data_IF_905740372825
#
_entry.id   IF_905740372825
#
_cell.length_a   1.000
_cell.length_b   1.000
_cell.length_c   1.000
_cell.angle_alpha   90.00
_cell.angle_beta   90.00
_cell.angle_gamma   90.00
#
_symmetry.space_group_name_H-M   'P 1'
#
loop_
_entity.id
_entity.type
_entity.pdbx_description
1 polymer ?
#
# COMPACT_ATOMS: atom_id res chain seq x y z
N UNK A 1 7.43 1.90 -13.81
CA UNK A 1 6.94 3.40 -14.02
C UNK A 1 7.09 4.80 -14.19
N UNK A 2 6.97 5.82 -15.42
CA UNK A 2 7.29 7.02 -14.53
C UNK A 2 6.47 7.57 -13.63
N UNK A 3 7.48 8.52 -12.71
CA UNK A 3 6.60 9.72 -11.93
C UNK A 3 6.26 11.27 -12.63
N UNK A 4 5.45 11.88 -11.94
CA UNK A 4 5.15 12.83 -12.22
C UNK A 4 6.73 13.86 -12.42
N UNK A 5 7.17 13.65 -11.05
CA UNK A 5 8.64 14.18 -10.39
C UNK A 5 9.43 13.88 -11.98
N UNK A 6 9.85 12.55 -12.53
CA UNK A 6 10.46 12.29 -13.52
C UNK A 6 10.21 12.50 -14.57
N UNK A 7 8.76 13.04 -15.26
CA UNK A 7 8.61 13.66 -16.01
C UNK A 7 8.79 15.34 -15.95
N UNK A 8 8.66 16.02 -15.19
CA UNK A 8 8.74 17.28 -14.41
C UNK A 8 10.74 17.22 -14.68
N UNK A 9 11.37 16.73 -13.79
CA UNK A 9 12.63 16.41 -14.57
C UNK A 9 13.24 16.41 -15.84
N UNK A 10 12.55 15.61 -16.37
CA UNK A 10 13.04 15.67 -17.72
C UNK A 10 12.61 16.59 -19.07
N UNK A 11 11.31 17.27 -18.35
CA UNK A 11 10.81 18.73 -19.20
C UNK A 11 11.75 19.75 -18.78
N UNK A 12 12.02 19.97 -17.13
CA UNK A 12 13.26 21.02 -16.83
C UNK A 12 14.87 20.75 -17.77
N UNK A 13 15.18 19.35 -17.86
CA UNK A 13 16.24 19.07 -18.62
C UNK A 13 16.67 19.85 -20.11
N UNK A 14 15.30 19.35 -20.27
CA UNK A 14 15.17 20.17 -21.85
C UNK A 14 15.26 20.98 -22.35
N UNK A 15 14.71 22.11 -21.27
CA UNK A 15 15.24 23.16 -21.06
C UNK A 15 16.41 23.91 -20.93
N UNK A 16 17.20 23.01 -20.09
CA UNK A 16 18.88 23.04 -20.03
C UNK A 16 18.79 23.87 -18.57
N UNK A 17 17.62 23.87 -17.75
CA UNK A 17 17.79 23.55 -15.87
C UNK A 17 18.26 22.71 -15.24
N UNK A 18 19.18 23.28 -14.46
CA UNK A 18 19.84 21.97 -13.05
C UNK A 18 19.35 21.91 -11.90
N UNK A 19 18.89 23.36 -11.79
CA UNK A 19 18.22 23.13 -10.57
C UNK A 19 16.90 24.49 -10.27
N UNK A 20 16.31 23.95 -9.49
CA UNK A 20 15.19 25.06 -9.03
C UNK A 20 14.87 25.37 -7.79
N UNK A 21 14.26 26.87 -7.88
CA UNK A 21 14.28 27.32 -6.12
C UNK A 21 12.80 27.39 -6.18
N UNK A 22 12.07 27.95 -5.27
CA UNK A 22 10.82 28.43 -5.14
C UNK A 22 10.57 30.00 -4.43
N UNK A 23 9.45 30.55 -4.91
CA UNK A 23 9.21 31.97 -4.51
C UNK A 23 7.91 31.86 -3.02
N UNK A 24 7.83 30.51 -2.95
CA UNK A 24 6.21 30.19 -2.62
C UNK A 24 7.23 29.24 -1.23
N UNK A 25 6.58 29.68 0.62
CA UNK A 25 7.09 28.79 1.35
C UNK A 25 6.53 27.78 1.59
N UNK A 26 5.77 27.86 0.79
CA UNK A 26 4.36 26.09 1.32
C UNK A 26 5.45 25.05 1.50
N UNK A 27 6.48 24.61 0.33
CA UNK A 27 7.15 23.88 0.22
C UNK A 27 8.10 23.50 1.42
N UNK A 28 8.18 24.12 1.98
CA UNK A 28 9.19 24.06 3.30
C UNK A 28 9.55 22.50 3.89
N UNK A 29 8.43 21.59 4.24
CA UNK A 29 8.63 20.39 5.00
C UNK A 29 8.16 19.48 3.69
N UNK A 30 8.24 19.83 2.88
CA UNK A 30 7.81 18.40 1.68
C UNK A 30 9.31 17.87 1.42
N UNK A 31 9.08 16.39 1.27
CA UNK A 31 9.63 14.90 1.35
C UNK A 31 10.33 15.15 -0.02
N UNK A 32 9.41 14.94 -0.89
CA UNK A 32 9.65 15.63 -2.30
C UNK A 32 9.63 16.78 -2.78
N UNK A 33 10.53 17.71 -2.99
CA UNK A 33 10.43 19.12 -3.84
C UNK A 33 9.81 19.08 -4.81
N UNK A 34 10.25 18.53 -6.26
CA UNK A 34 9.91 18.02 -7.53
C UNK A 34 8.96 17.62 -8.07
N UNK A 35 8.19 16.83 -7.08
CA UNK A 35 6.60 16.68 -6.85
C UNK A 35 5.74 17.02 -6.59
N UNK A 36 6.19 18.11 -5.51
CA UNK A 36 4.87 19.21 -4.73
C UNK A 36 4.88 19.97 -5.90
N UNK A 37 6.19 20.66 -6.26
CA UNK A 37 6.34 21.94 -7.34
C UNK A 37 5.32 21.28 -8.47
N UNK A 38 5.71 20.20 -8.51
CA UNK A 38 5.28 19.65 -10.07
C UNK A 38 3.42 19.12 -9.88
N UNK A 39 2.88 19.18 -8.83
CA UNK A 39 1.85 19.19 -8.95
C UNK A 39 1.40 20.16 -8.78
N UNK A 40 1.68 20.95 -8.27
CA UNK A 40 1.20 22.64 -7.90
C UNK A 40 0.98 22.88 -9.48
N UNK A 41 2.09 23.10 -10.60
CA UNK A 41 2.09 23.44 -12.20
C UNK A 41 0.58 22.32 -12.78
N UNK A 42 1.23 21.05 -12.45
CA UNK A 42 0.05 20.28 -13.39
C UNK A 42 -1.48 20.98 -12.98
N UNK A 43 -1.86 21.63 -11.97
CA UNK A 43 -2.58 21.90 -11.42
C UNK A 43 -3.47 23.33 -11.61
N UNK A 44 -2.09 24.05 -12.20
CA UNK A 44 -2.61 25.61 -12.73
C UNK A 44 -2.62 26.25 -11.63
N UNK A 45 -1.77 26.29 -10.40
CA UNK A 45 -1.70 27.02 -9.60
C UNK A 45 -0.14 27.73 -9.79
N UNK A 46 0.98 27.41 -10.47
CA UNK A 46 1.94 28.09 -10.59
C UNK A 46 2.90 27.66 -12.19
N UNK A 47 3.67 28.25 -12.52
CA UNK A 47 4.84 27.99 -13.21
C UNK A 47 6.15 28.09 -13.04
N UNK A 48 7.60 27.36 -13.39
CA UNK A 48 8.60 27.85 -13.07
C UNK A 48 9.06 28.90 -14.20
N UNK A 49 9.54 30.23 -13.79
CA UNK A 49 9.80 31.26 -13.87
C UNK A 49 11.58 31.41 -13.89
N UNK A 50 11.62 32.22 -14.93
CA UNK A 50 13.38 32.98 -14.48
C UNK A 50 12.89 34.35 -13.84
N UNK A 51 14.28 34.23 -12.79
CA UNK A 51 13.96 35.43 -11.79
C UNK A 51 15.34 36.02 -11.70
N UNK A 52 15.05 37.09 -11.35
CA UNK A 52 16.34 38.12 -12.01
C UNK A 52 17.83 38.26 -10.79
N UNK A 53 17.55 37.72 -9.64
CA UNK A 53 18.20 37.46 -8.71
C UNK A 53 18.08 35.90 -7.95
N UNK A 54 19.20 35.05 -8.05
CA UNK A 54 19.40 33.83 -7.19
C UNK A 54 18.70 33.71 -6.26
N UNK A 55 17.95 32.40 -6.21
CA UNK A 55 16.86 32.41 -4.99
C UNK A 55 17.99 31.82 -4.00
N UNK A 56 17.72 32.65 -2.38
CA UNK A 56 18.19 31.79 -1.61
C UNK A 56 18.63 30.35 -1.24
N UNK A 57 17.85 29.36 -1.56
CA UNK A 57 18.27 27.93 -1.66
C UNK A 57 17.40 27.69 -2.83
N UNK A 58 18.04 26.35 -3.84
CA UNK A 58 17.34 25.60 -4.71
C UNK A 58 17.67 24.32 -4.40
N UNK A 59 17.05 23.41 -5.53
CA UNK A 59 16.97 21.86 -5.22
C UNK A 59 17.55 21.67 -6.76
N UNK A 60 18.39 19.94 -6.91
CA UNK A 60 19.12 19.70 -8.13
C UNK A 60 17.74 18.91 -8.82
N UNK A 61 18.06 18.26 -10.03
CA UNK A 61 17.22 17.30 -10.39
C UNK A 61 17.69 15.94 -9.61
N UNK A 62 17.99 15.48 -8.87
CA UNK A 62 18.07 15.01 -7.92
C UNK A 62 17.26 14.93 -6.47
N UNK A 63 16.63 16.34 -6.63
CA UNK A 63 16.28 16.31 -5.43
C UNK A 63 16.95 17.03 -3.77
N UNK A 64 18.22 17.08 -4.27
CA UNK A 64 19.33 17.43 -3.32
C UNK A 64 19.17 19.19 -2.92
N UNK A 65 19.60 19.37 -1.90
CA UNK A 65 19.52 20.78 -2.20
C UNK A 65 21.03 21.53 -2.64
N UNK A 66 21.09 22.81 -3.36
CA UNK A 66 22.45 23.43 -3.68
C UNK A 66 22.45 24.54 -3.63
N UNK A 67 22.87 25.64 -4.21
CA UNK A 67 23.42 27.18 -4.07
C UNK A 67 21.75 27.65 -5.10
N UNK A 68 21.36 29.05 -5.10
CA UNK A 68 20.51 29.67 -5.48
C UNK A 68 20.09 29.33 -6.84
N UNK A 69 19.12 29.14 -7.73
CA UNK A 69 19.09 29.08 -9.29
C UNK A 69 18.53 30.24 -9.46
N UNK A 70 18.94 30.67 -10.30
CA UNK A 70 17.77 31.68 -11.54
C UNK A 70 16.13 31.33 -11.96
N UNK A 71 15.97 30.11 -11.39
CA UNK A 71 14.79 29.55 -12.17
C UNK A 71 14.41 29.17 -10.81
N UNK A 72 12.74 29.42 -10.44
CA UNK A 72 11.86 29.24 -9.55
C UNK A 72 10.90 29.00 -9.81
N UNK A 73 9.92 28.11 -9.23
CA UNK A 73 8.73 28.10 -8.71
C UNK A 73 8.18 29.47 -8.03
N UNK A 74 6.94 30.17 -9.28
CA UNK A 74 6.21 31.12 -8.50
C UNK A 74 4.60 30.36 -8.81
N UNK A 75 3.85 31.07 -7.83
CA UNK A 75 2.20 31.11 -8.26
C UNK A 75 1.82 31.89 -9.90
N UNK A 76 0.94 31.83 -10.18
CA UNK A 76 1.08 32.37 -12.03
C UNK A 76 0.08 33.93 -11.53
N UNK A 77 -0.01 34.01 -10.20
CA UNK A 77 -0.18 35.97 -10.09
C UNK A 77 1.19 36.32 -9.77
N UNK A 78 2.09 36.03 -10.16
CA UNK A 78 3.14 36.47 -10.52
C UNK A 78 3.33 36.29 -12.14
N UNK A 79 2.86 35.94 -12.83
CA UNK A 79 3.62 35.71 -14.72
C UNK A 79 3.67 36.89 -15.05
N UNK A 80 3.18 38.51 -14.60
CA UNK A 80 3.00 39.50 -15.67
C UNK A 80 4.88 39.76 -14.82
N UNK A 81 5.55 39.20 -13.51
CA UNK A 81 6.58 40.04 -12.92
C UNK A 81 8.32 39.14 -13.64
N UNK A 82 7.63 38.03 -14.15
CA UNK A 82 8.90 37.10 -14.66
C UNK A 82 8.83 36.56 -15.40
N UNK A 83 10.00 35.82 -16.56
CA UNK A 83 9.49 35.30 -17.60
C UNK A 83 9.39 33.81 -17.64
N UNK A 84 8.01 33.55 -17.54
CA UNK A 84 7.81 31.66 -17.81
C UNK A 84 8.41 30.97 -18.69
N UNK A 85 9.00 30.12 -18.37
CA UNK A 85 10.31 28.99 -18.21
C UNK A 85 9.39 27.36 -18.64
N UNK A 86 8.86 27.15 -17.79
CA UNK A 86 7.45 26.01 -18.02
C UNK A 86 6.53 25.81 -16.91
N UNK A 87 5.38 26.23 -18.37
CA UNK A 87 4.29 26.22 -17.79
C UNK A 87 3.17 25.28 -17.41
N UNK A 88 2.10 25.29 -16.88
CA UNK A 88 0.90 23.86 -16.91
C UNK A 88 0.66 23.56 -18.10
N UNK A 89 0.54 24.25 -18.79
CA UNK A 89 0.34 23.36 -20.93
C UNK A 89 1.27 22.40 -21.07
N UNK A 90 2.62 23.44 -21.07
CA UNK A 90 3.55 22.48 -21.50
C UNK A 90 3.66 21.09 -20.83
N UNK A 91 4.03 21.37 -19.13
CA UNK A 91 4.11 20.27 -18.26
C UNK A 91 3.20 19.30 -18.93
N UNK A 92 1.71 19.44 -18.90
CA UNK A 92 0.37 18.48 -19.24
C UNK A 92 0.60 17.63 -20.12
N UNK A 93 1.02 18.42 -21.55
CA UNK A 93 1.16 18.00 -22.76
C UNK A 93 2.30 16.61 -22.79
N UNK A 94 3.46 16.58 -21.67
CA UNK A 94 4.20 15.10 -21.32
C UNK A 94 3.97 14.45 -20.64
N UNK A 95 2.60 14.91 -20.04
CA UNK A 95 2.44 13.44 -18.89
C UNK A 95 2.20 12.26 -19.72
N UNK A 96 2.29 10.97 -19.35
CA UNK A 96 2.06 9.54 -19.68
C UNK A 96 0.76 9.44 -19.48
N UNK A 97 0.02 8.35 -20.29
CA UNK A 97 -1.44 7.92 -19.69
C UNK A 97 -1.09 6.87 -18.73
N UNK A 98 -1.42 7.39 -17.41
CA UNK A 98 -1.01 6.91 -16.08
C UNK A 98 -2.24 6.04 -15.89
N UNK A 99 -2.59 4.85 -15.55
CA UNK A 99 -3.66 4.39 -15.31
C UNK A 99 -4.53 4.52 -14.13
N UNK A 100 -5.82 4.43 -14.25
CA UNK A 100 -6.94 4.80 -13.34
C UNK A 100 -7.20 3.83 -12.54
N UNK A 101 -6.90 4.50 -10.84
CA UNK A 101 -7.52 3.77 -9.68
C UNK A 101 -8.52 3.81 -9.41
N UNK A 102 -9.75 2.82 -9.28
CA UNK A 102 -10.84 3.03 -9.40
C UNK A 102 -11.55 2.28 -7.93
N UNK A 103 -12.08 3.30 -7.67
CA UNK A 103 -12.89 2.42 -5.93
C UNK A 103 -14.46 2.92 -6.58
N UNK A 104 -15.22 1.94 -6.69
CA UNK A 104 -16.62 1.97 -6.60
C UNK A 104 -17.35 1.71 -5.70
N UNK A 105 -18.20 2.85 -5.79
CA UNK A 105 -19.16 2.64 -5.00
C UNK A 105 -20.49 2.16 -4.69
N UNK A 106 -20.72 1.19 -5.47
CA UNK A 106 -21.76 0.97 -6.33
C UNK A 106 -22.84 0.28 -4.79
N UNK A 107 -22.37 -0.30 -3.81
CA UNK A 107 -22.24 -1.26 -2.40
C UNK A 107 -22.56 0.28 -1.34
N UNK A 108 -22.30 1.45 -1.21
CA UNK A 108 -22.35 2.67 -1.17
C UNK A 108 -23.64 2.44 0.41
N UNK A 109 -24.70 2.09 -0.31
CA UNK A 109 -25.63 2.42 0.33
C UNK A 109 -25.71 0.68 1.65
N UNK A 110 -24.96 -0.14 1.35
CA UNK A 110 -24.94 -1.27 2.53
C UNK A 110 -24.20 -0.57 3.27
N UNK A 111 -23.49 0.15 3.58
CA UNK A 111 -22.60 0.59 4.59
C UNK A 111 -23.57 1.28 5.82
N UNK A 112 -22.82 1.00 6.72
CA UNK A 112 -23.32 1.65 8.15
C UNK A 112 -22.62 3.38 7.78
N UNK A 113 -22.81 4.35 8.48
CA UNK A 113 -22.55 5.62 8.46
C UNK A 113 -20.62 5.84 9.19
N UNK A 114 -20.86 4.76 10.07
CA UNK A 114 -19.36 4.66 10.30
C UNK A 114 -18.51 4.08 9.49
N UNK A 115 -19.00 2.90 9.03
CA UNK A 115 -18.15 2.26 7.66
C UNK A 115 -17.78 3.35 6.43
N UNK A 116 -19.23 3.85 6.17
CA UNK A 116 -19.28 5.27 5.26
C UNK A 116 -18.10 6.01 5.20
N UNK A 117 -17.83 6.89 6.52
CA UNK A 117 -16.59 7.77 7.05
C UNK A 117 -15.30 7.07 6.57
N UNK A 118 -15.49 5.42 6.96
CA UNK A 118 -13.98 4.65 6.95
C UNK A 118 -13.32 4.84 5.54
N UNK A 119 -14.53 4.45 4.98
CA UNK A 119 -14.49 4.45 2.62
C UNK A 119 -13.62 5.99 2.54
N UNK A 120 -14.58 7.31 2.85
CA UNK A 120 -14.03 8.36 2.52
C UNK A 120 -12.78 8.97 3.06
N UNK A 121 -12.00 8.18 4.28
CA UNK A 121 -10.72 8.05 5.19
C UNK A 121 -9.68 7.76 4.33
N UNK A 122 -10.15 6.90 3.79
CA UNK A 122 -9.15 5.72 2.92
C UNK A 122 -8.83 6.06 1.27
N UNK A 123 -10.04 6.51 0.80
CA UNK A 123 -10.32 7.53 -0.47
C UNK A 123 -9.24 8.69 -0.54
N UNK A 124 -9.98 9.33 0.55
CA UNK A 124 -8.88 11.06 1.15
C UNK A 124 -7.43 10.48 0.91
N UNK A 125 -7.09 9.17 1.64
CA UNK A 125 -5.44 9.15 1.65
C UNK A 125 -5.11 8.14 0.41
N UNK A 126 -5.98 7.64 -0.41
CA UNK A 126 -5.76 7.15 -1.97
C UNK A 126 -5.27 7.92 -2.72
N UNK A 127 -5.92 9.17 -2.61
CA UNK A 127 -5.47 10.57 -3.22
C UNK A 127 -3.81 11.02 -2.96
N UNK A 128 -3.87 11.24 -1.25
CA UNK A 128 -2.51 11.54 -0.84
C UNK A 128 -0.96 10.70 -1.43
N UNK A 129 -1.48 9.43 -1.62
CA UNK A 129 -0.49 8.13 -1.99
C UNK A 129 -0.45 8.81 -3.76
N UNK A 130 -1.44 8.84 -4.44
CA UNK A 130 -1.16 9.51 -6.00
C UNK A 130 -0.65 10.51 -6.28
N UNK A 131 -1.09 11.22 -5.79
CA UNK A 131 -0.06 12.76 -5.66
C UNK A 131 1.20 12.59 -5.02
N UNK A 132 1.36 11.31 -4.83
CA UNK A 132 2.90 11.57 -4.41
C UNK A 132 3.74 10.80 -5.17
N UNK A 133 3.33 9.84 -6.14
CA UNK A 133 3.38 8.99 -7.60
C UNK A 133 3.46 10.01 -8.56
N UNK A 134 2.06 10.39 -9.09
CA UNK A 134 1.12 11.00 -10.14
C UNK A 134 0.56 12.22 -9.98
N UNK A 135 -0.48 12.45 -10.33
CA UNK A 135 -1.02 13.70 -10.32
C UNK A 135 -2.50 13.84 -9.00
N UNK A 136 -2.88 12.73 -8.84
CA UNK A 136 -3.96 12.45 -8.08
C UNK A 136 -5.15 12.32 -8.73
N UNK A 137 -5.32 12.17 -10.18
CA UNK A 137 -6.59 12.73 -10.67
C UNK A 137 -6.75 11.11 -11.25
N UNK A 138 -5.86 9.95 -11.33
CA UNK A 138 -5.67 8.83 -11.30
C UNK A 138 -6.95 8.00 -10.82
N UNK A 139 -7.12 8.76 -9.81
CA UNK A 139 -7.73 8.00 -8.65
C UNK A 139 -9.66 8.44 -8.98
N UNK A 140 -10.25 7.50 -9.96
CA UNK A 140 -11.47 7.59 -10.10
C UNK A 140 -12.73 6.95 -9.00
N UNK A 141 -13.44 7.52 -8.46
CA UNK A 141 -14.55 7.40 -7.57
C UNK A 141 -15.99 7.29 -8.98
N UNK A 142 -16.67 5.77 -8.84
CA UNK A 142 -17.32 6.02 -9.64
C UNK A 142 -18.65 5.72 -8.43
N UNK A 143 -20.08 5.61 -8.89
CA UNK A 143 -21.33 5.59 -8.32
C UNK A 143 -21.23 6.44 -7.17
N UNK A 144 -20.48 8.03 -7.49
CA UNK A 144 -19.80 9.22 -6.15
C UNK A 144 -21.37 9.71 -5.95
N UNK A 145 -22.51 9.07 -5.33
CA UNK A 145 -23.40 10.23 -5.50
C UNK A 145 -23.08 10.74 -4.22
N UNK A 146 -24.36 12.21 -4.02
CA UNK A 146 -24.33 13.24 -3.52
C UNK A 146 -23.56 12.84 -1.21
N UNK A 147 -24.55 11.98 -0.93
CA UNK A 147 -23.76 11.94 0.07
C UNK A 147 -22.57 11.50 0.27
N UNK A 148 -21.52 10.62 -0.64
CA UNK A 148 -20.74 10.81 -0.55
C UNK A 148 -19.58 11.74 -0.81
N UNK A 149 -20.09 12.81 -1.58
CA UNK A 149 -19.16 14.04 -2.14
C UNK A 149 -19.64 14.91 -0.76
N UNK A 150 -20.32 15.00 0.14
CA UNK A 150 -20.77 15.55 1.52
C UNK A 150 -20.01 15.40 2.38
N UNK A 151 -19.47 13.84 2.71
CA UNK A 151 -18.90 13.20 4.03
C UNK A 151 -17.27 13.32 3.72
N UNK A 152 -17.05 13.74 2.18
CA UNK A 152 -15.82 13.08 1.32
C UNK A 152 -14.79 15.00 2.13
N UNK A 153 -14.10 14.54 3.08
CA UNK A 153 -13.09 15.65 3.16
C UNK A 153 -12.27 16.14 2.66
N UNK A 154 -12.23 15.61 1.14
CA UNK A 154 -10.67 15.44 0.35
C UNK A 154 -10.98 16.88 -1.18
N UNK A 155 -9.87 16.61 -2.14
CA UNK A 155 -9.89 17.64 -3.14
C UNK A 155 -10.94 17.02 -4.02
N UNK A 156 -12.22 17.10 -4.59
CA UNK A 156 -13.24 17.02 -5.12
C UNK A 156 -12.71 17.12 -6.73
N UNK A 157 -12.05 18.73 -6.48
CA UNK A 157 -11.60 19.20 -7.91
C UNK A 157 -10.50 18.40 -8.69
N UNK A 158 -9.72 17.62 -7.73
CA UNK A 158 -8.39 16.93 -8.04
C UNK A 158 -8.37 15.80 -8.41
N UNK A 159 -9.67 14.92 -8.50
CA UNK A 159 -9.95 13.56 -8.43
C UNK A 159 -11.01 13.15 -9.73
N UNK A 160 -10.72 11.97 -10.30
CA UNK A 160 -11.95 11.55 -11.40
C UNK A 160 -13.29 11.25 -10.72
N UNK A 161 -14.69 12.25 -9.99
CA UNK A 161 -15.29 11.56 -10.13
C UNK A 161 -16.75 11.28 -10.62
N UNK A 162 -17.05 10.28 -10.63
CA UNK A 162 -18.18 9.56 -11.56
C UNK A 162 -19.22 9.19 -11.04
N UNK A 163 -20.82 10.19 -11.47
CA UNK A 163 -21.87 9.67 -10.77
C UNK A 163 -22.52 8.32 -11.23
N UNK A 164 -22.23 7.22 -12.30
CA UNK A 164 -22.82 6.42 -12.89
C UNK A 164 -22.03 5.15 -12.67
N UNK A 165 -22.61 4.30 -13.31
CA UNK A 165 -21.78 2.63 -13.40
C UNK A 165 -20.49 3.09 -13.73
N UNK A 166 -19.43 1.67 -13.15
CA UNK A 166 -18.16 2.07 -13.78
C UNK A 166 -18.23 1.59 -14.95
N UNK A 167 -18.88 0.88 -15.54
CA UNK A 167 -18.97 0.15 -16.82
C UNK A 167 -18.52 1.41 -17.87
N UNK A 168 -19.66 2.22 -17.56
CA UNK A 168 -20.02 3.35 -18.43
C UNK A 168 -18.72 4.42 -18.17
N UNK A 169 -18.09 4.98 -17.09
CA UNK A 169 -17.01 5.20 -16.89
C UNK A 169 -16.10 4.67 -17.68
N UNK A 170 -15.65 3.77 -17.89
CA UNK A 170 -14.90 2.71 -18.50
C UNK A 170 -15.04 2.81 -19.96
N UNK A 171 -16.32 3.07 -20.69
CA UNK A 171 -16.31 3.12 -22.20
C UNK A 171 -15.85 4.87 -22.49
N UNK A 172 -16.32 5.46 -21.70
CA UNK A 172 -16.10 6.95 -21.93
C UNK A 172 -14.58 7.55 -22.40
N UNK A 173 -14.16 6.41 -21.00
CA UNK A 173 -12.83 6.28 -21.04
C UNK A 173 -11.85 5.82 -22.27
N UNK A 174 -12.87 5.13 -22.79
CA UNK A 174 -12.50 3.99 -23.83
C UNK A 174 -11.03 2.95 -23.53
N UNK A 175 -11.92 2.49 -22.25
CA UNK A 175 -10.78 1.24 -21.42
C UNK A 175 -11.37 0.18 -21.92
N UNK A 176 -10.88 -0.97 -22.35
CA UNK A 176 -11.74 -2.44 -22.39
C UNK A 176 -11.57 -3.42 -21.66
N UNK A 177 -10.41 -3.17 -20.96
CA UNK A 177 -10.21 -4.37 -20.18
C UNK A 177 -9.15 -3.65 -19.10
N UNK A 178 -9.42 -3.90 -17.79
CA UNK A 178 -9.36 -3.71 -16.34
C UNK A 178 -8.66 -5.12 -15.43
N UNK A 179 -7.74 -5.06 -14.41
CA UNK A 179 -7.54 -5.44 -13.33
C UNK A 179 -8.68 -5.11 -12.03
N UNK A 180 -9.49 -6.04 -11.36
CA UNK A 180 -10.45 -6.48 -10.42
C UNK A 180 -9.76 -6.87 -9.21
N UNK A 181 -9.11 -6.16 -8.41
CA UNK A 181 -8.70 -6.70 -7.05
C UNK A 181 -9.42 -7.60 -6.48
N UNK A 182 -9.40 -8.96 -6.52
CA UNK A 182 -10.31 -9.94 -5.74
C UNK A 182 -9.51 -10.63 -4.69
N UNK A 183 -9.59 -10.67 -3.50
CA UNK A 183 -9.34 -11.49 -2.48
C UNK A 183 -9.51 -13.11 -2.65
N UNK A 184 -10.36 -13.53 -4.09
CA UNK A 184 -10.68 -14.51 -3.86
C UNK A 184 -10.84 -14.86 -5.26
N UNK A 185 -9.77 -14.24 -6.05
CA UNK A 185 -9.24 -14.82 -7.53
C UNK A 185 -7.95 -15.64 -7.22
N UNK A 186 -8.28 -16.79 -8.26
CA UNK A 186 -7.21 -17.74 -8.64
C UNK A 186 -5.90 -16.90 -8.39
N UNK A 187 -5.64 -16.23 -9.85
CA UNK A 187 -4.44 -16.17 -9.88
C UNK A 187 -4.01 -14.64 -9.31
N UNK A 188 -2.69 -14.70 -9.24
CA UNK A 188 -1.97 -13.36 -8.40
C UNK A 188 -1.51 -12.14 -9.19
N UNK A 189 -1.60 -11.31 -8.68
CA UNK A 189 -1.20 -9.79 -9.36
C UNK A 189 -0.09 -10.20 -9.82
N UNK A 190 0.29 -9.62 -10.91
CA UNK A 190 1.99 -9.85 -11.63
C UNK A 190 2.59 -8.79 -12.34
N UNK A 191 3.55 -8.32 -13.04
CA UNK A 191 4.11 -7.09 -13.70
C UNK A 191 3.53 -7.38 -14.80
N UNK A 192 2.83 -8.75 -15.70
CA UNK A 192 2.25 -8.70 -16.67
C UNK A 192 0.73 -7.96 -16.61
N UNK A 193 0.04 -7.36 -15.38
CA UNK A 193 -1.33 -7.25 -15.02
C UNK A 193 -1.20 -5.38 -15.33
N UNK A 194 0.13 -4.89 -15.64
CA UNK A 194 0.72 -3.28 -15.24
C UNK A 194 0.34 -2.88 -16.65
N UNK A 195 0.16 -3.31 -17.99
CA UNK A 195 -0.24 -2.80 -19.07
C UNK A 195 -1.64 -2.23 -19.32
N UNK A 196 -2.17 -2.75 -18.14
CA UNK A 196 -4.08 -2.09 -17.90
C UNK A 196 -3.92 -0.74 -17.94
N UNK A 197 -5.32 -0.38 -18.40
CA UNK A 197 -5.70 1.50 -17.92
C UNK A 197 -5.88 1.60 -17.26
N UNK A 198 -6.60 0.22 -15.83
CA UNK A 198 -7.44 0.68 -15.05
C UNK A 198 -7.40 -0.39 -13.92
N UNK A 199 -7.31 -0.30 -12.70
CA UNK A 199 -7.15 -1.19 -11.76
C UNK A 199 -8.46 -0.79 -11.01
N UNK A 200 -9.39 -1.45 -10.45
CA UNK A 200 -10.42 -1.60 -9.71
C UNK A 200 -10.49 -2.17 -8.09
N UNK A 201 -9.77 -1.34 -7.34
CA UNK A 201 -9.07 -1.57 -6.05
C UNK A 201 -9.72 -1.46 -4.37
N UNK A 202 -11.70 -0.94 -4.93
CA UNK A 202 -12.03 -0.88 -3.54
C UNK A 202 -13.49 -0.62 -4.25
N UNK A 203 -14.46 -1.08 -2.69
CA UNK A 203 -15.64 -0.80 -3.06
C UNK A 203 -16.31 -1.93 -2.25
N UNK A 204 -16.02 -3.00 -1.67
CA UNK A 204 -16.36 -4.16 -1.32
C UNK A 204 -16.13 -4.15 -0.08
N UNK A 205 -17.53 -3.98 0.80
CA UNK A 205 -17.82 -4.58 2.49
C UNK A 205 -17.17 -6.17 2.80
N UNK A 206 -16.75 -6.81 2.94
CA UNK A 206 -15.64 -7.85 3.19
C UNK A 206 -15.29 -7.83 4.30
N UNK A 207 -15.92 -7.09 5.31
CA UNK A 207 -15.68 -7.56 6.91
C UNK A 207 -16.73 -7.74 7.53
N UNK A 208 -17.83 -8.93 7.38
CA UNK A 208 -18.64 -9.82 8.08
C UNK A 208 -19.75 -10.46 7.17
N UNK A 209 -19.95 -10.56 6.56
CA UNK A 209 -21.14 -11.42 5.85
C UNK A 209 -20.91 -12.46 4.61
N UNK A 210 -21.99 -13.53 4.51
CA UNK A 210 -21.54 -14.39 3.27
C UNK A 210 -21.48 -13.96 1.86
N UNK A 211 -21.17 -13.02 1.73
CA UNK A 211 -22.01 -12.46 0.77
C UNK A 211 -20.68 -12.01 0.05
N UNK A 212 -19.83 -12.95 -1.05
CA UNK A 212 -18.85 -12.75 -2.19
C UNK A 212 -19.37 -11.73 -2.65
N UNK A 213 -19.13 -10.31 -2.67
CA UNK A 213 -19.59 -8.83 -3.39
C UNK A 213 -18.92 -8.81 -4.39
N UNK A 214 -17.53 -8.63 -4.18
CA UNK A 214 -16.69 -8.39 -5.08
C UNK A 214 -16.78 -9.29 -7.24
N UNK A 215 -17.15 -10.50 -6.49
CA UNK A 215 -17.01 -11.28 -7.97
C UNK A 215 -18.04 -10.76 -8.54
N UNK A 216 -19.27 -10.09 -8.02
CA UNK A 216 -20.13 -9.44 -9.08
C UNK A 216 -19.98 -8.34 -9.66
N UNK A 217 -19.03 -7.23 -9.16
CA UNK A 217 -18.64 -6.11 -9.81
C UNK A 217 -18.20 -6.86 -11.48
N UNK A 218 -17.21 -7.94 -11.31
CA UNK A 218 -16.74 -8.30 -12.31
C UNK A 218 -17.52 -9.36 -13.69
N UNK A 219 -18.74 -9.69 -12.86
CA UNK A 219 -19.78 -10.31 -13.25
C UNK A 219 -20.64 -9.08 -14.67
N UNK A 220 -21.14 -7.65 -13.69
CA UNK A 220 -21.24 -7.11 -14.60
C UNK A 220 -20.55 -6.00 -15.22
N UNK A 221 -19.11 -6.04 -15.06
CA UNK A 221 -18.36 -5.49 -16.07
C UNK A 221 -18.42 -6.69 -17.55
N UNK A 222 -18.17 -7.62 -17.22
CA UNK A 222 -17.79 -8.34 -18.22
C UNK A 222 -19.12 -8.62 -19.26
N UNK A 223 -20.46 -8.70 -18.65
CA UNK A 223 -21.43 -8.66 -18.87
C UNK A 223 -21.89 -7.36 -20.18
N UNK A 224 -21.35 -5.93 -19.27
CA UNK A 224 -20.94 -4.73 -19.74
C UNK A 224 -19.99 -4.80 -21.24
N UNK A 225 -19.49 -5.56 -21.85
CA UNK A 225 -18.70 -5.63 -22.67
C UNK A 225 -16.75 -5.83 -22.44
N UNK A 226 -16.69 -5.22 -20.69
CA UNK A 226 -15.53 -5.15 -20.29
C UNK A 226 -14.42 -6.29 -19.99
N UNK A 227 -13.61 -6.46 -20.28
CA UNK A 227 -12.41 -7.65 -20.12
C UNK A 227 -12.15 -7.73 -18.38
N UNK A 228 -11.88 -8.24 -17.61
CA UNK A 228 -11.80 -8.25 -16.36
C UNK A 228 -11.06 -9.79 -15.57
N UNK A 229 -9.59 -8.85 -15.33
CA UNK A 229 -8.62 -9.92 -15.07
C UNK A 229 -8.95 -9.98 -13.86
N UNK A 230 -9.38 -10.92 -12.95
CA UNK A 230 -9.27 -10.73 -11.47
C UNK A 230 -7.75 -11.64 -11.29
N UNK A 231 -7.80 -10.78 -9.96
CA UNK A 231 -5.79 -10.50 -9.41
C UNK A 231 -6.54 -10.83 -7.97
N UNK A 232 -5.53 -11.63 -7.10
CA UNK A 232 -5.40 -11.35 -5.97
C UNK A 232 -3.44 -11.06 -5.24
N UNK A 233 -3.83 -10.29 -4.44
CA UNK A 233 -2.48 -9.56 -3.79
C UNK A 233 -2.18 -10.83 -2.38
N UNK A 234 -1.08 -11.42 -2.40
CA UNK A 234 -0.99 -12.28 -1.49
C UNK A 234 1.02 -11.90 -0.41
N UNK A 235 0.98 -12.97 0.31
CA UNK A 235 2.16 -12.60 1.23
C UNK A 235 2.79 -13.99 1.53
N UNK A 236 3.87 -14.32 0.73
CA UNK A 236 4.51 -15.87 0.49
C UNK A 236 3.31 -16.60 0.23
N UNK A 237 2.85 -16.35 -0.62
CA UNK A 237 1.64 -17.41 -1.44
C UNK A 237 0.49 -17.37 -0.76
N UNK A 238 0.16 -16.63 0.56
CA UNK A 238 -1.30 -16.73 1.50
C UNK A 238 -1.84 -14.77 1.32
N UNK A 239 -3.43 -15.05 1.20
CA UNK A 239 -3.79 -13.77 1.31
C UNK A 239 -3.74 -13.07 3.24
N UNK A 240 -3.83 -14.45 4.07
CA UNK A 240 -3.61 -13.59 5.59
C UNK A 240 -2.35 -13.40 5.68
N UNK A 241 -2.58 -11.59 6.03
CA UNK A 241 -1.53 -10.47 6.31
C UNK A 241 -1.45 -9.59 5.63
N UNK A 242 -2.01 -9.49 4.52
CA UNK A 242 -2.16 -8.65 3.14
C UNK A 242 -3.08 -7.56 3.75
N UNK A 243 -3.03 -6.50 3.84
CA UNK A 243 -3.83 -5.47 4.21
C UNK A 243 -5.18 -5.18 3.55
N UNK A 244 -6.46 -5.43 4.28
CA UNK A 244 -7.82 -5.37 3.89
C UNK A 244 -7.93 -3.51 2.88
N UNK A 245 -7.32 -2.59 3.50
CA UNK A 245 -7.88 -1.31 3.41
C UNK A 245 -7.50 -0.90 1.80
N UNK A 246 -8.38 0.22 1.41
CA UNK A 246 -7.92 0.40 -0.14
C UNK A 246 -7.07 1.21 -0.44
N UNK A 247 -6.69 1.92 0.33
CA UNK A 247 -5.13 2.86 0.33
C UNK A 247 -4.15 2.13 0.50
N UNK A 248 -4.23 1.10 1.38
CA UNK A 248 -2.83 0.06 1.31
C UNK A 248 -2.77 -0.95 0.18
N UNK A 249 -3.86 -1.37 -0.06
CA UNK A 249 -3.78 -2.14 -1.42
C UNK A 249 -3.03 -1.15 -2.80
N UNK A 250 -3.67 -0.10 -2.84
CA UNK A 250 -3.25 0.81 -3.73
C UNK A 250 -2.07 1.31 -3.64
N UNK A 251 -1.42 1.50 -2.09
CA UNK A 251 0.41 1.73 -1.93
C UNK A 251 1.01 0.23 -2.16
N UNK A 252 0.49 -1.04 -2.37
CA UNK A 252 1.30 -2.34 -2.65
C UNK A 252 1.27 -2.28 -4.13
N UNK A 253 0.11 -1.80 -4.85
CA UNK A 253 0.45 -1.36 -6.67
C UNK A 253 1.29 -0.65 -6.90
N UNK A 254 0.95 0.51 -6.19
CA UNK A 254 2.15 2.04 -6.52
C UNK A 254 3.99 1.19 -6.26
N UNK A 255 4.17 0.33 -5.29
CA UNK A 255 5.38 0.15 -5.10
C UNK A 255 6.04 -1.02 -6.09
N UNK A 256 4.94 -2.33 -6.40
CA UNK A 256 5.59 -2.50 -7.66
C UNK A 256 5.48 -2.11 -9.19
N UNK A 257 4.41 -1.45 -9.03
CA UNK A 257 4.38 -0.91 -10.46
C UNK A 257 5.47 0.70 -10.73
N UNK A 258 5.61 1.43 -9.70
CA UNK A 258 6.81 2.39 -10.00
C UNK A 258 8.03 1.99 -9.18
N UNK A 259 8.22 1.81 -7.67
CA UNK A 259 9.50 1.35 -7.26
C UNK A 259 10.08 -0.04 -8.25
N UNK A 260 9.48 -0.99 -8.52
CA UNK A 260 10.16 -2.11 -9.46
C UNK A 260 9.75 -3.29 -7.80
N UNK A 261 9.41 -3.09 -6.98
CA UNK A 261 9.41 -3.74 -5.33
C UNK A 261 8.95 -4.89 -5.90
N UNK A 262 8.83 -6.00 -5.14
CA UNK A 262 8.63 -7.21 -4.81
C UNK A 262 7.03 -7.49 -4.30
N UNK A 263 6.30 -8.18 -4.75
CA UNK A 263 5.03 -8.43 -4.01
C UNK A 263 5.09 -8.37 -2.14
N UNK A 264 5.85 -9.32 -2.13
CA UNK A 264 6.48 -9.71 -0.38
C UNK A 264 6.51 -7.99 -0.19
N UNK A 265 8.17 -7.61 -0.62
CA UNK A 265 8.65 -6.56 0.03
C UNK A 265 7.34 -5.22 -0.01
N UNK A 266 6.63 -5.25 -0.98
CA UNK A 266 5.15 -3.81 -1.25
C UNK A 266 4.14 -4.67 -0.28
N UNK A 267 3.87 -5.78 0.36
CA UNK A 267 3.13 -5.74 1.27
C UNK A 267 3.53 -5.58 2.65
N UNK A 268 4.88 -6.13 3.10
CA UNK A 268 5.65 -5.73 4.33
C UNK A 268 5.61 -4.29 4.20
N UNK A 269 5.82 -3.54 3.84
CA UNK A 269 6.01 -1.80 3.79
C UNK A 269 4.73 -1.68 3.85
N UNK A 270 3.66 -1.93 3.61
CA UNK A 270 2.46 -2.04 3.83
C UNK A 270 1.39 -2.18 4.91
N UNK A 271 2.07 -3.33 5.63
CA UNK A 271 1.09 -4.05 6.44
C UNK A 271 1.34 -3.43 7.96
N UNK A 272 0.14 -3.65 8.39
CA UNK A 272 -0.68 -3.30 9.85
C UNK A 272 0.06 -4.35 10.42
N UNK A 273 -0.24 -3.90 11.83
CA UNK A 273 0.46 -4.67 12.92
C UNK A 273 -0.31 -6.38 13.02
N UNK A 274 -1.95 -5.53 12.98
CA UNK A 274 -2.80 -6.89 13.13
C UNK A 274 -2.90 -7.50 12.08
N UNK A 275 -2.75 -7.09 11.00
CA UNK A 275 -2.38 -7.85 9.73
C UNK A 275 -1.28 -9.24 10.02
N UNK A 276 -0.14 -8.26 10.30
CA UNK A 276 0.90 -8.87 10.75
C UNK A 276 1.03 -10.29 12.01
N UNK A 277 0.33 -9.92 12.63
CA UNK A 277 0.25 -10.80 13.94
C UNK A 277 -0.97 -11.79 13.30
N UNK A 278 -2.26 -11.76 12.92
CA UNK A 278 -3.20 -12.60 12.13
C UNK A 278 -2.56 -13.71 11.49
N UNK A 279 -1.50 -13.38 10.35
CA UNK A 279 -0.63 -14.30 9.97
C UNK A 279 0.19 -15.07 10.66
N UNK A 280 1.03 -14.39 12.07
CA UNK A 280 1.89 -15.01 12.25
C UNK A 280 1.11 -16.04 13.25
N UNK A 281 -0.19 -15.85 13.72
CA UNK A 281 -1.15 -16.88 14.83
C UNK A 281 -1.58 -18.25 13.91
N UNK A 282 -1.34 -18.10 12.35
CA UNK A 282 -1.49 -19.04 11.50
C UNK A 282 -0.02 -20.27 11.23
N UNK A 283 1.03 -19.43 11.34
CA UNK A 283 2.47 -19.84 11.27
C UNK A 283 3.08 -20.75 12.64
N UNK A 284 3.28 -19.73 13.25
CA UNK A 284 3.54 -20.50 14.47
C UNK A 284 3.28 -21.89 15.05
N UNK A 285 1.96 -21.85 15.00
CA UNK A 285 1.35 -23.26 15.62
C UNK A 285 2.06 -24.37 14.34
N UNK A 286 2.55 -24.35 13.33
CA UNK A 286 3.20 -24.94 12.32
C UNK A 286 4.98 -25.72 12.72
N UNK A 287 5.26 -24.74 13.60
CA UNK A 287 6.68 -24.75 14.28
C UNK A 287 6.71 -25.40 15.60
N UNK A 288 5.32 -25.68 16.48
CA UNK A 288 5.52 -25.89 17.55
C UNK A 288 6.08 -27.24 17.93
N UNK A 289 6.50 -27.53 18.44
CA UNK A 289 6.79 -28.87 19.48
C UNK A 289 5.99 -29.32 20.65
N UNK A 290 6.00 -30.55 20.66
CA UNK A 290 4.98 -30.62 21.90
C UNK A 290 6.15 -31.14 22.74
N UNK A 291 6.01 -31.25 23.96
CA UNK A 291 6.50 -31.78 25.22
C UNK A 291 5.56 -32.34 26.05
N UNK A 292 5.87 -33.47 26.70
CA UNK A 292 4.46 -34.13 27.91
C UNK A 292 5.54 -34.05 29.39
N UNK A 293 5.55 -33.00 30.00
CA UNK A 293 6.11 -33.41 31.55
C UNK A 293 4.99 -33.81 32.42
N UNK A 294 5.04 -34.45 33.15
CA UNK A 294 4.53 -35.02 34.21
C UNK A 294 2.91 -34.84 33.73
N UNK A 295 2.41 -35.50 32.63
CA UNK A 295 1.13 -35.50 32.34
C UNK A 295 0.61 -34.11 31.60
N UNK A 296 1.41 -33.17 31.65
CA UNK A 296 0.96 -31.73 31.62
C UNK A 296 1.57 -31.77 29.81
N UNK A 297 0.92 -31.04 28.78
CA UNK A 297 1.38 -31.03 27.41
C UNK A 297 1.85 -28.90 27.62
N UNK A 298 3.21 -29.48 27.24
CA UNK A 298 3.72 -28.03 26.96
C UNK A 298 3.69 -27.73 25.02
N UNK A 299 3.73 -26.77 24.54
CA UNK A 299 3.85 -25.69 23.20
C UNK A 299 5.06 -25.46 23.18
N UNK A 300 6.08 -25.50 22.22
CA UNK A 300 7.52 -24.93 22.88
C UNK A 300 7.79 -24.54 21.36
N UNK A 301 8.25 -23.50 20.83
CA UNK A 301 8.33 -22.55 19.34
C UNK A 301 10.09 -22.04 19.95
N UNK A 302 10.92 -21.90 19.26
CA UNK A 302 12.75 -21.51 19.07
C UNK A 302 12.04 -19.89 19.56
N UNK A 303 12.77 -19.19 19.81
CA UNK A 303 12.86 -17.86 20.02
C UNK A 303 13.30 -17.16 19.13
N UNK A 304 14.04 -17.80 18.31
CA UNK A 304 15.02 -17.28 17.32
C UNK A 304 13.96 -17.39 15.67
N UNK A 305 13.07 -17.71 15.84
CA UNK A 305 11.89 -17.81 15.28
C UNK A 305 11.54 -16.44 14.75
N UNK A 306 11.24 -15.35 16.08
CA UNK A 306 11.08 -13.83 15.83
C UNK A 306 11.44 -13.49 14.69
N UNK A 307 13.25 -13.66 14.63
CA UNK A 307 14.03 -12.93 13.46
C UNK A 307 14.13 -13.52 12.02
N UNK A 308 13.30 -15.02 12.22
CA UNK A 308 12.83 -15.44 10.69
C UNK A 308 11.49 -14.59 10.28
N UNK A 309 10.38 -14.53 11.54
CA UNK A 309 9.44 -13.88 10.71
C UNK A 309 8.96 -12.16 10.93
N UNK A 310 10.31 -11.71 11.45
CA UNK A 310 10.32 -10.42 11.72
C UNK A 310 11.13 -9.84 10.25
N UNK A 311 11.86 -10.39 9.64
CA UNK A 311 12.07 -10.09 8.23
C UNK A 311 10.99 -10.20 7.00
N UNK A 312 9.82 -10.93 7.19
CA UNK A 312 8.84 -10.33 6.66
C UNK A 312 7.63 -10.64 7.24
N UNK A 313 7.73 -10.55 8.14
CA UNK A 313 6.14 -9.72 8.76
C UNK A 313 6.52 -8.67 9.58
N UNK A 314 5.48 -7.33 9.13
CA UNK A 314 5.88 -6.66 9.54
C UNK A 314 5.95 -6.38 11.19
N UNK A 315 6.28 -7.03 12.40
CA UNK A 315 6.06 -7.54 13.43
C UNK A 315 7.32 -6.69 14.20
N UNK A 316 6.81 -6.56 15.94
CA UNK A 316 7.86 -6.30 16.92
C UNK A 316 8.09 -7.30 17.77
N UNK A 317 9.09 -7.40 18.95
CA UNK A 317 8.62 -8.31 19.64
C UNK A 317 7.66 -8.52 20.69
N UNK A 318 7.34 -7.35 20.73
CA UNK A 318 6.44 -7.49 21.80
C UNK A 318 4.18 -7.83 20.89
N UNK A 319 4.56 -8.40 19.64
CA UNK A 319 3.71 -8.91 18.72
C UNK A 319 3.59 -10.10 19.14
N UNK A 320 5.02 -10.52 18.75
CA UNK A 320 5.15 -11.94 18.57
C UNK A 320 5.26 -12.53 20.26
N UNK A 321 5.77 -12.16 21.17
CA UNK A 321 5.43 -12.13 22.65
C UNK A 321 3.64 -12.09 22.86
N UNK A 322 2.78 -11.30 22.10
CA UNK A 322 1.48 -11.43 22.22
C UNK A 322 1.04 -12.47 22.28
N UNK A 323 1.31 -12.48 20.54
CA UNK A 323 0.81 -14.04 19.92
C UNK A 323 1.28 -15.52 20.91
N UNK A 324 1.98 -15.47 21.57
CA UNK A 324 2.88 -16.63 21.90
C UNK A 324 1.38 -16.98 22.97
N UNK A 325 1.59 -15.72 23.97
CA UNK A 325 0.53 -15.59 25.15
C UNK A 325 -1.01 -16.28 24.33
N UNK A 326 -1.42 -15.54 23.77
CA UNK A 326 -3.01 -15.93 22.96
C UNK A 326 -2.75 -17.43 22.99
N UNK A 327 -1.92 -18.19 22.10
CA UNK A 327 -1.68 -19.39 21.42
C UNK A 327 -0.85 -20.07 22.46
N UNK A 328 -0.73 -19.89 23.87
CA UNK A 328 -0.43 -21.11 24.68
C UNK A 328 1.11 -21.62 24.29
N UNK A 329 1.90 -20.74 23.74
CA UNK A 329 3.34 -21.06 23.46
C UNK A 329 4.02 -20.42 24.40
N UNK A 330 5.36 -21.49 24.31
CA UNK A 330 6.67 -21.17 24.95
C UNK A 330 7.45 -21.09 24.15
N UNK A 331 8.27 -19.58 24.29
CA UNK A 331 9.18 -19.72 23.24
C UNK A 331 10.18 -19.90 24.12
N UNK A 332 11.46 -20.81 23.57
CA UNK A 332 12.61 -21.30 24.17
C UNK A 332 13.80 -21.18 23.48
N UNK A 333 15.34 -20.80 23.65
CA UNK A 333 16.65 -20.77 22.79
C UNK A 333 16.57 -22.01 22.11
N UNK A 334 17.32 -21.96 21.38
CA UNK A 334 17.65 -22.67 20.02
C UNK A 334 18.11 -23.83 20.91
N UNK A 335 18.86 -23.66 21.89
CA UNK A 335 20.35 -24.20 22.42
C UNK A 335 19.11 -25.26 23.90
N UNK A 336 18.26 -24.56 24.12
CA UNK A 336 17.33 -25.06 25.17
C UNK A 336 16.38 -26.39 24.33
N UNK A 337 15.84 -26.08 23.76
CA UNK A 337 14.95 -27.07 22.51
C UNK A 337 15.89 -27.98 21.83
N UNK A 338 17.41 -28.01 22.18
CA UNK A 338 18.78 -29.07 21.79
C UNK A 338 18.90 -29.82 23.07
N UNK A 339 18.59 -29.45 24.11
CA UNK A 339 18.86 -29.85 25.26
C UNK A 339 17.44 -30.76 25.54
N UNK A 340 16.66 -30.23 25.55
CA UNK A 340 15.26 -30.68 25.65
C UNK A 340 14.63 -32.25 24.44
N UNK A 341 15.39 -31.83 23.23
CA UNK A 341 15.17 -33.27 22.55
C UNK A 341 16.40 -34.21 23.12
N UNK A 342 17.19 -34.38 23.37
CA UNK A 342 18.12 -35.09 24.00
C UNK A 342 17.73 -36.19 25.13
N UNK A 343 17.22 -35.21 25.98
CA UNK A 343 16.25 -35.54 27.32
C UNK A 343 15.15 -36.19 27.19
N UNK A 344 14.44 -36.15 25.98
CA UNK A 344 13.46 -36.78 26.18
C UNK A 344 12.61 -37.42 24.76
N UNK A 345 12.13 -38.82 24.85
CA UNK A 345 11.60 -39.90 24.45
C UNK A 345 10.06 -38.86 23.71
N UNK A 346 10.70 -39.29 22.03
CA UNK A 346 9.64 -38.99 20.88
C UNK A 346 8.22 -40.22 21.24
N UNK A 347 7.25 -39.99 21.15
CA UNK A 347 5.93 -40.90 21.24
C UNK A 347 4.82 -40.12 20.21
N UNK A 348 4.42 -41.13 19.37
CA UNK A 348 2.74 -40.45 19.02
C UNK A 348 1.79 -40.64 19.85
N UNK A 349 0.78 -39.82 20.31
CA UNK A 349 -0.34 -40.30 21.11
C UNK A 349 -1.44 -39.23 20.35
N UNK A 350 -2.64 -40.09 19.72
CA UNK A 350 -3.69 -39.71 19.34
C UNK A 350 -3.26 -39.02 17.66
N UNK A 351 -2.67 -39.48 16.94
CA UNK A 351 -1.69 -39.48 16.07
C UNK A 351 -0.59 -38.31 15.92
N UNK A 352 -0.19 -37.19 17.07
CA UNK A 352 -0.05 -36.34 17.10
C UNK A 352 1.37 -36.76 17.51
N UNK A 353 3.29 -36.77 17.42
CA UNK A 353 3.99 -36.48 17.75
C UNK A 353 4.35 -35.79 19.20
N UNK A 354 4.35 -36.17 20.34
CA UNK A 354 5.20 -35.53 21.60
C UNK A 354 5.92 -35.64 22.07
N UNK A 355 7.18 -35.80 22.60
CA UNK A 355 8.00 -35.56 23.02
C UNK A 355 7.74 -35.62 25.16
N UNK A 356 8.46 -37.11 25.74
CA UNK A 356 7.64 -37.45 26.54
C UNK A 356 9.21 -36.78 27.16
N UNK A 357 9.25 -36.41 28.74
CA UNK A 357 10.04 -35.78 29.79
C UNK A 357 9.32 -36.55 30.88
N UNK A 358 10.80 -37.27 31.77
CA UNK A 358 10.38 -37.89 32.97
C UNK A 358 10.65 -36.56 34.09
N UNK A 359 10.19 -36.49 35.20
CA UNK A 359 10.34 -35.25 36.07
C UNK A 359 12.25 -35.17 36.95
N UNK A 360 12.06 -36.38 36.74
CA UNK A 360 13.73 -36.73 36.99
C UNK A 360 14.72 -35.45 36.40
N UNK A 361 14.05 -35.78 34.78
CA UNK A 361 15.11 -34.57 33.80
C UNK A 361 14.97 -33.35 33.94
N UNK A 362 13.59 -33.01 33.99
CA UNK A 362 13.14 -31.78 34.26
C UNK A 362 13.39 -30.79 35.21
N UNK A 363 13.85 -31.01 36.42
CA UNK A 363 14.00 -30.56 37.70
C UNK A 363 15.69 -29.43 37.19
N UNK A 364 16.22 -30.21 36.24
CA UNK A 364 17.66 -29.00 35.57
C UNK A 364 17.65 -28.28 35.19
N UNK A 365 16.04 -27.42 34.65
CA UNK A 365 15.24 -26.53 33.93
C UNK A 365 15.23 -25.12 34.59
N UNK A 366 15.06 -25.25 36.27
CA UNK A 366 14.39 -24.08 36.29
C UNK A 366 15.48 -23.42 37.16
N UNK A 367 17.03 -23.66 36.97
CA UNK A 367 17.69 -22.94 37.04
C UNK A 367 18.75 -21.99 36.18
N UNK A 368 18.77 -20.57 36.13
CA UNK A 368 18.73 -19.21 35.54
C UNK A 368 17.02 -18.71 34.53
N UNK A 369 16.71 -18.59 35.84
CA UNK A 369 15.30 -17.51 35.39
C UNK A 369 16.08 -15.94 35.69
#
# INVERSE_FOLDING_TARGET
>A
MKTLADVFREALREKGIESIGTLSKRFRKSKNKLQDIAIEIVHGKGAIFRVPEKTAVAWDLSGRRVEGSYYAYAPLCMMEKFEPVLTPEELRSKLPDWPYFIVDLQLWDKHTQKEKGKVCLQINQCYGLLRDYFTGSELAVTWAGEEFRKMFHGPLDRITVYDGPTAEFLKEKKIDEVVLLDPWADEVLSEKDFDVKAFIIGGIVDTGGEKKLTPKIGEELEKAGIKVRRRKIVLKGDILGVPDRINRILGIILKMMVEGKSMDEAVYEMQEPLHARWRLRKELPKRAIRYKVDGKTYRVVEKELFDYYSSWLKIRWEDFVKVLRELDLIALERKRIHHLNKISNARIINGKLYRILLLKKAAMLCYNC
#
